data_IF_125266055509
#
_entry.id   IF_125266055509
#
_cell.length_a   1.000
_cell.length_b   1.000
_cell.length_c   1.000
_cell.angle_alpha   90.00
_cell.angle_beta   90.00
_cell.angle_gamma   90.00
#
_symmetry.space_group_name_H-M   'P 1'
#
loop_
_entity.id
_entity.type
_entity.pdbx_description
1 polymer ?
#
# COMPACT_ATOMS: atom_id res chain seq x y z
N UNK A 1 -19.33 -1.98 35.12
CA UNK A 1 -20.94 -2.03 34.53
C UNK A 1 -21.32 -3.28 34.11
N UNK A 2 -22.09 -3.58 34.56
CA UNK A 2 -22.91 -4.85 34.17
C UNK A 2 -24.06 -4.31 33.09
N UNK A 3 -24.19 -5.99 32.48
CA UNK A 3 -24.68 -6.43 31.08
C UNK A 3 -26.04 -6.19 31.67
N UNK A 4 -26.97 -5.29 30.44
CA UNK A 4 -28.69 -5.44 30.86
C UNK A 4 -29.40 -5.40 29.15
N UNK A 5 -30.17 -5.80 29.66
CA UNK A 5 -30.74 -5.90 28.62
C UNK A 5 -32.58 -5.26 28.55
N UNK A 6 -33.09 -4.36 27.74
CA UNK A 6 -34.29 -3.59 28.51
C UNK A 6 -35.20 -4.01 26.77
N UNK A 7 -36.28 -4.10 27.54
CA UNK A 7 -37.04 -4.68 26.71
C UNK A 7 -38.15 -3.29 26.17
N UNK A 8 -38.51 -3.20 24.50
CA UNK A 8 -38.98 -2.11 23.91
C UNK A 8 -40.69 -1.95 23.98
N UNK A 9 -41.32 -3.38 23.94
CA UNK A 9 -42.73 -3.34 24.30
C UNK A 9 -42.99 -4.06 25.55
N UNK A 10 -44.21 -3.27 25.90
CA UNK A 10 -44.71 -4.04 27.47
C UNK A 10 -44.26 -4.92 28.15
N UNK A 11 -44.89 -5.94 26.86
CA UNK A 11 -45.19 -7.53 27.46
C UNK A 11 -43.89 -8.13 26.69
N UNK A 12 -42.59 -8.29 27.96
CA UNK A 12 -41.85 -9.48 27.63
C UNK A 12 -41.87 -10.64 26.96
N UNK A 13 -42.79 -11.21 27.33
CA UNK A 13 -43.74 -11.98 26.81
C UNK A 13 -44.35 -11.96 24.96
N UNK A 14 -44.55 -10.81 24.46
CA UNK A 14 -45.42 -10.59 23.20
C UNK A 14 -43.98 -11.05 22.13
N UNK A 15 -45.24 -11.40 21.20
CA UNK A 15 -44.29 -11.76 20.13
C UNK A 15 -43.46 -10.37 19.10
N UNK A 16 -44.04 -9.21 19.18
CA UNK A 16 -42.96 -8.35 19.48
C UNK A 16 -42.17 -7.78 20.06
N UNK A 17 -41.08 -8.85 20.39
CA UNK A 17 -40.04 -8.82 21.53
C UNK A 17 -38.99 -7.92 20.86
N UNK A 18 -38.39 -6.80 20.57
CA UNK A 18 -37.69 -5.78 20.26
C UNK A 18 -37.26 -5.53 21.43
N UNK A 19 -35.48 -5.50 21.64
CA UNK A 19 -35.27 -5.36 22.94
C UNK A 19 -33.43 -4.93 22.70
N UNK A 20 -33.61 -3.77 23.17
CA UNK A 20 -31.88 -3.40 23.21
C UNK A 20 -31.04 -3.99 24.37
N UNK A 21 -29.84 -4.77 23.82
CA UNK A 21 -28.38 -5.59 24.72
C UNK A 21 -27.83 -4.43 24.95
N UNK A 22 -27.26 -4.30 26.28
CA UNK A 22 -25.79 -3.32 26.41
C UNK A 22 -25.25 -4.23 27.07
N UNK A 23 -23.79 -4.77 25.76
CA UNK A 23 -22.90 -5.47 26.66
C UNK A 23 -21.76 -4.75 27.01
N UNK A 24 -20.89 -4.80 28.28
CA UNK A 24 -19.46 -4.57 28.12
C UNK A 24 -18.27 -5.43 28.00
N UNK A 25 -17.47 -4.17 27.27
CA UNK A 25 -15.97 -4.55 26.87
C UNK A 25 -15.33 -4.09 27.63
N UNK A 26 -13.85 -4.55 27.03
CA UNK A 26 -12.51 -3.51 28.18
C UNK A 26 -12.83 -1.98 27.73
N UNK A 27 -12.86 -1.58 26.98
CA UNK A 27 -12.33 -0.05 26.32
C UNK A 27 -14.04 0.50 25.84
N UNK A 28 -15.26 0.13 25.92
CA UNK A 28 -16.46 0.53 25.07
C UNK A 28 -17.65 -0.26 25.59
N UNK A 29 -18.99 -0.09 25.23
CA UNK A 29 -19.97 -0.80 25.40
C UNK A 29 -20.47 -1.23 24.11
N UNK A 30 -21.22 -2.29 23.69
CA UNK A 30 -21.68 -2.67 22.26
C UNK A 30 -23.48 -2.49 22.71
N UNK A 31 -24.22 -1.48 22.14
CA UNK A 31 -25.98 -1.33 22.01
C UNK A 31 -26.09 -2.00 20.71
N UNK A 32 -26.90 -3.33 21.00
CA UNK A 32 -27.29 -4.20 20.14
C UNK A 32 -28.99 -3.90 19.93
N UNK A 33 -29.64 -3.27 19.36
CA UNK A 33 -30.83 -3.54 18.58
C UNK A 33 -31.01 -4.62 18.32
N UNK A 34 -31.67 -5.48 18.90
CA UNK A 34 -32.05 -7.26 18.63
C UNK A 34 -33.73 -7.09 17.97
N UNK A 35 -34.00 -7.34 16.72
CA UNK A 35 -35.43 -7.48 16.11
C UNK A 35 -35.31 -8.85 15.68
N UNK A 36 -34.62 -9.69 16.08
CA UNK A 36 -34.83 -11.23 15.42
C UNK A 36 -35.79 -11.61 16.06
N UNK A 37 -36.66 -11.91 17.11
CA UNK A 37 -38.00 -12.57 17.27
C UNK A 37 -39.12 -11.65 16.74
N UNK A 38 -38.93 -10.14 16.41
CA UNK A 38 -40.22 -9.53 15.67
C UNK A 38 -40.19 -9.54 14.10
N UNK A 39 -38.92 -9.57 13.52
CA UNK A 39 -38.45 -10.18 12.35
C UNK A 39 -39.11 -11.80 11.68
N UNK A 40 -38.78 -12.54 12.68
CA UNK A 40 -39.35 -13.72 12.30
C UNK A 40 -41.01 -13.94 12.82
N UNK A 41 -41.70 -13.07 13.57
CA UNK A 41 -43.31 -12.73 13.23
C UNK A 41 -43.31 -12.00 12.29
N UNK A 42 -42.94 -11.12 11.64
CA UNK A 42 -43.76 -10.47 10.58
C UNK A 42 -43.46 -11.73 9.20
N UNK A 43 -42.02 -12.15 9.02
CA UNK A 43 -42.36 -13.15 8.05
C UNK A 43 -43.05 -14.43 8.23
N UNK A 44 -43.22 -14.68 9.31
CA UNK A 44 -44.25 -15.59 9.54
C UNK A 44 -45.88 -15.17 8.83
N UNK A 45 -45.83 -13.85 8.84
CA UNK A 45 -47.25 -13.40 8.48
C UNK A 45 -46.94 -13.37 6.91
N UNK A 46 -45.87 -13.18 6.19
CA UNK A 46 -45.79 -12.85 4.78
C UNK A 46 -44.66 -11.20 4.15
N UNK A 47 -44.82 -11.01 5.62
CA UNK A 47 -44.19 -9.82 5.70
C UNK A 47 -42.33 -9.91 5.54
N UNK A 48 -41.76 -8.76 4.72
CA UNK A 48 -40.15 -9.11 4.90
C UNK A 48 -39.63 -7.81 5.63
N UNK A 49 -39.52 -7.21 6.89
CA UNK A 49 -39.29 -5.97 7.21
C UNK A 49 -37.86 -5.67 7.00
N UNK A 50 -37.96 -4.75 6.13
CA UNK A 50 -36.59 -4.12 6.20
C UNK A 50 -36.36 -2.79 6.65
N UNK A 51 -35.37 -2.64 7.24
CA UNK A 51 -34.79 -1.36 7.78
C UNK A 51 -34.91 0.16 6.76
N UNK A 52 -35.54 1.28 6.96
CA UNK A 52 -35.82 2.01 6.05
C UNK A 52 -33.93 2.85 5.74
N UNK A 53 -34.14 3.30 4.57
CA UNK A 53 -32.61 3.81 4.17
C UNK A 53 -32.07 5.05 4.92
N UNK A 54 -32.87 6.19 5.44
CA UNK A 54 -32.80 7.11 6.65
C UNK A 54 -32.36 6.72 7.79
N UNK A 55 -32.61 5.25 8.63
CA UNK A 55 -32.73 5.01 9.42
C UNK A 55 -31.20 3.97 9.41
N UNK A 56 -30.60 3.56 8.65
CA UNK A 56 -29.58 2.61 8.26
C UNK A 56 -28.14 4.17 8.34
N UNK A 57 -28.53 4.97 7.43
CA UNK A 57 -28.15 6.17 7.45
C UNK A 57 -27.53 6.55 8.64
N UNK A 58 -28.71 7.03 9.59
CA UNK A 58 -28.64 7.71 10.89
C UNK A 58 -27.76 7.07 11.82
N UNK A 59 -28.02 5.47 11.51
CA UNK A 59 -27.72 4.66 12.30
C UNK A 59 -25.89 4.47 12.38
N UNK A 60 -25.66 4.99 10.59
CA UNK A 60 -24.33 4.41 10.23
C UNK A 60 -23.27 5.71 10.78
N UNK A 61 -23.61 7.25 10.47
CA UNK A 61 -23.12 7.98 11.43
C UNK A 61 -23.24 8.14 12.69
N UNK A 62 -23.75 7.59 13.42
CA UNK A 62 -23.62 7.73 15.08
C UNK A 62 -22.59 6.74 15.31
N UNK A 63 -22.53 5.39 14.62
CA UNK A 63 -21.38 4.76 14.81
C UNK A 63 -20.16 4.81 14.42
N UNK A 64 -20.47 5.33 13.07
CA UNK A 64 -18.91 5.97 13.06
C UNK A 64 -18.24 6.91 13.97
N UNK A 65 -19.18 7.76 14.44
CA UNK A 65 -18.70 8.82 15.25
C UNK A 65 -18.02 8.27 16.70
N UNK A 66 -18.47 7.12 17.16
CA UNK A 66 -18.96 6.67 17.80
C UNK A 66 -17.67 5.40 18.69
N UNK A 67 -17.11 5.08 16.94
CA UNK A 67 -16.17 4.33 16.37
C UNK A 67 -15.02 5.14 16.78
N UNK A 68 -15.15 6.25 16.33
CA UNK A 68 -14.40 7.32 16.29
C UNK A 68 -13.48 8.16 17.40
N UNK A 69 -14.48 8.36 18.27
CA UNK A 69 -14.56 8.60 19.51
C UNK A 69 -13.40 7.52 20.71
N UNK A 70 -13.84 6.25 20.25
CA UNK A 70 -13.26 4.91 20.80
C UNK A 70 -12.00 5.01 20.58
N UNK A 71 -11.42 5.00 19.16
CA UNK A 71 -10.19 5.07 18.90
C UNK A 71 -9.35 6.37 19.38
N UNK A 72 -9.89 6.72 19.20
CA UNK A 72 -9.28 8.50 19.73
C UNK A 72 -8.89 8.08 21.26
N UNK A 73 -9.57 7.75 22.17
CA UNK A 73 -9.09 7.24 23.39
C UNK A 73 -8.57 6.31 23.80
N UNK A 74 -7.63 5.71 22.76
CA UNK A 74 -6.76 4.69 22.78
C UNK A 74 -7.04 3.22 21.94
N UNK A 75 -8.47 3.03 21.76
CA UNK A 75 -8.69 1.62 21.48
C UNK A 75 -7.63 1.07 20.05
N UNK A 76 -7.11 0.08 19.94
CA UNK A 76 -6.42 0.12 18.58
C UNK A 76 -6.73 -1.57 17.92
N UNK A 77 -8.02 -2.13 18.80
CA UNK A 77 -8.75 -3.27 18.18
C UNK A 77 -9.60 -3.17 16.83
N UNK A 78 -10.28 -4.42 16.25
CA UNK A 78 -10.97 -4.25 15.30
C UNK A 78 -12.17 -4.04 15.90
N UNK A 79 -13.09 -3.59 15.29
CA UNK A 79 -14.77 -3.32 15.95
C UNK A 79 -15.72 -4.55 15.00
N UNK A 80 -16.05 -5.06 15.92
CA UNK A 80 -17.11 -6.03 15.31
C UNK A 80 -18.66 -5.70 15.46
N UNK A 81 -19.26 -5.30 14.04
CA UNK A 81 -20.72 -4.97 14.00
C UNK A 81 -21.47 -5.82 13.30
N UNK A 82 -22.88 -5.44 13.27
CA UNK A 82 -23.84 -6.01 12.11
C UNK A 82 -24.84 -4.85 11.98
N UNK A 83 -25.62 -4.38 11.32
CA UNK A 83 -26.83 -3.49 10.90
C UNK A 83 -27.18 -4.66 9.54
N UNK A 84 -28.60 -4.87 10.33
CA UNK A 84 -29.53 -5.56 8.97
C UNK A 84 -30.90 -5.50 9.86
N UNK A 85 -31.79 -6.09 8.93
CA UNK A 85 -33.30 -6.55 9.67
C UNK A 85 -33.24 -7.06 11.34
N UNK A 86 -32.43 -7.62 11.35
CA UNK A 86 -32.57 -9.03 12.78
C UNK A 86 -31.93 -7.82 13.64
N UNK A 87 -31.00 -6.89 13.31
CA UNK A 87 -30.14 -6.58 14.88
C UNK A 87 -29.43 -5.32 14.06
N UNK A 88 -29.13 -4.53 14.95
CA UNK A 88 -28.21 -3.07 14.47
C UNK A 88 -27.10 -2.74 16.07
N UNK A 89 -26.04 -2.79 15.61
CA UNK A 89 -24.92 -3.04 16.71
C UNK A 89 -24.72 -1.43 16.63
N UNK A 90 -24.49 -0.75 17.50
CA UNK A 90 -23.71 0.64 18.12
C UNK A 90 -22.48 0.11 19.19
N UNK A 91 -21.44 1.04 18.81
CA UNK A 91 -20.14 1.32 19.46
C UNK A 91 -20.36 1.93 21.13
N UNK A 92 -20.46 2.50 22.31
CA UNK A 92 -20.62 3.40 22.89
C UNK A 92 -19.38 4.15 23.66
N UNK A 93 -18.93 4.55 24.30
CA UNK A 93 -18.22 5.07 25.17
C UNK A 93 -19.12 4.90 26.59
N UNK A 94 -18.94 4.62 27.93
CA UNK A 94 -18.95 4.28 28.85
C UNK A 94 -20.41 5.47 29.35
N UNK A 95 -19.83 6.35 29.03
CA UNK A 95 -20.77 7.74 29.33
C UNK A 95 -21.81 7.83 28.68
N UNK A 96 -21.71 7.75 26.99
CA UNK A 96 -22.97 8.02 25.99
C UNK A 96 -24.38 6.74 25.94
N UNK A 97 -23.76 5.39 26.47
CA UNK A 97 -24.40 4.28 26.70
C UNK A 97 -26.10 4.92 26.94
N UNK A 98 -26.68 5.61 27.65
CA UNK A 98 -28.10 5.79 27.99
C UNK A 98 -28.28 6.83 26.65
N UNK A 99 -28.05 8.00 26.19
CA UNK A 99 -27.67 8.32 25.01
C UNK A 99 -27.95 7.93 23.99
N UNK A 100 -26.95 6.31 23.88
CA UNK A 100 -27.06 6.07 22.77
C UNK A 100 -28.65 4.73 22.65
N UNK A 101 -29.02 3.96 24.14
CA UNK A 101 -29.80 3.50 23.92
C UNK A 101 -31.30 3.94 23.81
N UNK A 102 -31.55 5.18 24.31
CA UNK A 102 -32.58 6.58 24.43
C UNK A 102 -33.23 6.67 22.61
N UNK A 103 -31.46 6.77 22.21
CA UNK A 103 -31.83 7.34 20.51
C UNK A 103 -32.06 5.95 19.44
N UNK A 104 -32.18 5.00 19.95
CA UNK A 104 -32.41 3.56 18.99
C UNK A 104 -33.57 2.86 19.56
N UNK A 105 -33.76 3.38 20.73
CA UNK A 105 -35.45 2.96 21.26
C UNK A 105 -36.85 4.37 20.45
N UNK A 106 -35.76 5.32 20.48
CA UNK A 106 -37.23 6.38 19.41
C UNK A 106 -36.80 5.97 17.76
N UNK A 107 -36.11 5.79 17.58
CA UNK A 107 -35.64 5.42 16.31
C UNK A 107 -36.63 4.15 15.87
N UNK A 108 -36.55 2.99 16.46
CA UNK A 108 -37.25 1.56 16.57
C UNK A 108 -38.72 1.84 16.49
N UNK A 109 -39.47 2.98 17.61
CA UNK A 109 -40.42 2.60 18.26
C UNK A 109 -41.31 4.03 17.64
N UNK A 110 -40.41 5.10 17.59
CA UNK A 110 -40.93 6.46 17.03
C UNK A 110 -40.82 6.50 15.50
N UNK A 111 -40.07 5.93 15.64
CA UNK A 111 -39.44 6.50 13.35
C UNK A 111 -38.53 7.72 13.56
N UNK A 112 -38.31 8.29 14.86
CA UNK A 112 -37.72 9.38 14.88
C UNK A 112 -36.33 9.53 15.43
N UNK A 113 -35.39 9.45 14.01
CA UNK A 113 -34.27 9.52 13.92
C UNK A 113 -32.94 11.03 14.25
N UNK A 114 -33.86 11.69 15.21
CA UNK A 114 -33.18 12.93 15.57
C UNK A 114 -32.06 12.42 16.46
N UNK A 115 -32.35 11.67 17.88
CA UNK A 115 -31.78 11.01 18.43
C UNK A 115 -30.14 10.64 17.69
N UNK A 116 -30.15 10.02 16.90
CA UNK A 116 -29.07 9.41 16.29
C UNK A 116 -28.44 10.37 15.58
N UNK A 117 -28.64 11.41 14.89
CA UNK A 117 -28.28 12.53 14.68
C UNK A 117 -27.29 13.47 15.70
N UNK A 118 -28.04 13.91 16.47
CA UNK A 118 -27.90 14.12 17.44
C UNK A 118 -26.55 13.52 18.25
N UNK A 119 -26.73 12.60 18.55
CA UNK A 119 -25.29 12.09 18.86
C UNK A 119 -24.02 11.32 18.29
N UNK A 120 -24.51 11.58 16.97
CA UNK A 120 -23.31 11.62 15.84
C UNK A 120 -22.75 13.22 15.78
N UNK A 121 -23.48 14.40 16.10
CA UNK A 121 -23.03 15.84 15.99
C UNK A 121 -22.24 16.15 17.41
N UNK A 122 -22.83 15.32 18.29
CA UNK A 122 -22.36 15.34 19.73
C UNK A 122 -20.61 14.59 19.28
N UNK A 123 -20.68 13.49 19.07
CA UNK A 123 -19.51 12.30 18.98
C UNK A 123 -18.72 12.97 17.90
N UNK A 124 -18.77 13.87 17.03
CA UNK A 124 -18.09 14.63 16.01
C UNK A 124 -16.74 15.07 16.58
N UNK A 125 -15.91 14.93 16.07
CA UNK A 125 -14.43 14.45 16.14
C UNK A 125 -14.14 16.00 14.67
N UNK A 126 -13.48 17.02 15.18
CA UNK A 126 -12.99 18.13 14.18
C UNK A 126 -11.72 17.65 13.38
N UNK A 127 -11.61 16.31 12.89
CA UNK A 127 -10.86 15.41 12.15
C UNK A 127 -10.42 16.11 10.94
N UNK A 128 -11.43 16.81 10.23
CA UNK A 128 -10.93 17.94 9.06
C UNK A 128 -9.85 18.88 9.27
N UNK A 129 -10.44 19.62 10.56
CA UNK A 129 -9.27 20.59 10.98
C UNK A 129 -8.01 20.45 11.54
N UNK A 130 -8.17 19.36 11.96
CA UNK A 130 -7.34 18.30 12.50
C UNK A 130 -6.28 17.92 11.32
N UNK A 131 -6.88 17.57 10.37
CA UNK A 131 -5.78 17.38 8.53
C UNK A 131 -5.98 18.09 7.61
N UNK A 132 -5.91 19.44 7.86
CA UNK A 132 -5.78 20.40 7.13
C UNK A 132 -5.07 20.66 6.42
N UNK A 133 -4.29 21.57 5.71
CA UNK A 133 -3.15 21.95 4.96
C UNK A 133 -2.38 22.30 5.91
N UNK A 134 -0.93 22.25 5.32
CA UNK A 134 0.09 23.16 5.92
C UNK A 134 0.79 22.45 7.06
N UNK A 135 1.48 23.14 7.98
CA UNK A 135 1.87 22.27 9.01
C UNK A 135 1.54 23.16 10.30
N UNK A 136 1.67 22.54 11.48
CA UNK A 136 0.72 23.28 12.50
C UNK A 136 1.30 22.11 13.88
N UNK A 137 0.98 22.79 15.00
CA UNK A 137 1.25 22.48 16.36
C UNK A 137 -0.41 22.18 16.85
N UNK A 138 -0.59 20.98 17.15
CA UNK A 138 -1.73 20.97 17.94
C UNK A 138 -1.94 21.01 19.29
N UNK A 139 -2.25 21.42 20.06
CA UNK A 139 -1.81 21.38 21.70
C UNK A 139 -3.14 21.12 22.61
N UNK A 140 -2.24 20.22 23.39
CA UNK A 140 -3.08 19.07 24.52
C UNK A 140 -3.99 20.07 25.44
N UNK A 141 -5.12 20.04 25.69
CA UNK A 141 -5.97 20.31 26.38
C UNK A 141 -6.63 21.58 25.83
N UNK A 142 -5.97 22.20 24.51
CA UNK A 142 -7.26 22.83 23.56
C UNK A 142 -7.62 22.04 22.54
N UNK A 143 -6.91 21.56 21.61
CA UNK A 143 -7.18 20.62 20.22
C UNK A 143 -7.54 19.29 20.66
N UNK A 144 -6.85 19.03 21.77
CA UNK A 144 -7.48 17.64 22.14
C UNK A 144 -7.10 17.37 23.19
N UNK A 145 -7.80 15.88 23.83
CA UNK A 145 -7.73 15.36 25.46
C UNK A 145 -6.35 14.37 25.13
N UNK A 146 -6.71 13.38 24.41
CA UNK A 146 -6.10 12.63 24.78
C UNK A 146 -4.08 12.28 24.52
N UNK A 147 -3.79 11.43 24.84
CA UNK A 147 -2.17 11.30 25.31
C UNK A 147 -1.57 11.48 23.65
N UNK A 148 -0.89 12.40 23.67
CA UNK A 148 -0.13 12.93 22.29
C UNK A 148 0.29 11.85 21.44
N UNK A 149 0.86 10.81 21.92
CA UNK A 149 1.28 9.37 21.09
C UNK A 149 -0.27 8.63 20.76
N UNK A 150 -0.97 8.72 21.11
CA UNK A 150 -2.30 8.06 20.84
C UNK A 150 -2.84 9.15 19.78
N UNK A 151 -3.33 10.33 20.14
CA UNK A 151 -4.07 11.14 19.42
C UNK A 151 -2.85 10.89 17.84
N UNK A 152 -1.72 11.18 17.67
CA UNK A 152 -0.82 11.25 16.44
C UNK A 152 -1.17 9.74 15.49
N UNK A 153 -1.17 9.13 16.32
CA UNK A 153 -1.69 7.33 15.88
C UNK A 153 -3.16 7.45 15.03
N UNK A 154 -3.92 7.83 16.08
CA UNK A 154 -5.59 7.97 15.29
C UNK A 154 -5.38 9.16 14.25
N UNK A 155 -4.56 10.12 14.38
CA UNK A 155 -4.64 11.08 13.03
C UNK A 155 -3.72 10.19 11.75
N UNK A 156 -3.13 9.67 12.00
CA UNK A 156 -2.12 8.82 11.14
C UNK A 156 -3.45 8.13 10.42
N UNK A 157 -3.93 7.29 11.00
CA UNK A 157 -5.37 6.39 10.20
C UNK A 157 -5.89 7.21 9.77
N UNK A 158 -6.70 8.32 10.04
CA UNK A 158 -7.33 8.88 9.49
C UNK A 158 -7.26 9.74 8.72
N UNK A 159 -5.78 10.11 8.23
CA UNK A 159 -4.96 10.40 7.21
C UNK A 159 -5.02 9.76 5.77
N UNK A 160 -4.83 8.62 6.59
CA UNK A 160 -4.59 7.45 5.87
C UNK A 160 -5.64 7.09 4.80
N UNK A 161 -7.11 6.64 5.73
CA UNK A 161 -8.32 6.88 5.07
C UNK A 161 -9.13 8.14 4.31
N UNK A 162 -7.83 9.65 4.69
CA UNK A 162 -8.32 10.28 3.65
C UNK A 162 -7.19 10.40 1.96
N UNK A 163 -6.54 9.51 2.29
CA UNK A 163 -5.44 9.54 1.51
C UNK A 163 -4.26 10.23 1.68
N UNK A 164 -4.54 11.03 2.57
CA UNK A 164 -3.31 11.61 2.84
C UNK A 164 -2.15 11.12 3.90
N UNK A 165 -1.10 11.49 3.63
CA UNK A 165 0.48 11.26 4.58
C UNK A 165 0.06 12.25 5.64
N UNK A 166 0.53 11.60 6.69
CA UNK A 166 0.76 12.91 7.84
C UNK A 166 1.80 12.29 8.74
N UNK A 167 2.66 13.45 8.07
CA UNK A 167 3.88 13.57 8.63
C UNK A 167 3.92 14.29 10.38
N UNK A 168 3.91 13.48 11.29
CA UNK A 168 3.37 14.03 12.61
C UNK A 168 4.19 13.85 13.06
N UNK A 169 4.91 14.33 14.61
CA UNK A 169 5.67 14.06 16.02
C UNK A 169 4.66 14.63 16.82
N UNK A 170 4.89 13.75 17.80
CA UNK A 170 3.96 14.06 19.30
C UNK A 170 5.16 14.45 20.17
N UNK A 171 5.07 15.79 20.98
CA UNK A 171 5.64 15.99 22.27
C UNK A 171 5.33 15.56 23.42
N UNK A 172 5.59 16.10 24.56
CA UNK A 172 4.80 15.89 25.94
C UNK A 172 3.67 16.39 26.04
N UNK A 173 3.34 17.80 25.52
CA UNK A 173 2.35 18.55 25.21
C UNK A 173 1.33 19.15 24.28
N UNK A 174 2.02 18.34 23.03
CA UNK A 174 1.55 19.51 21.41
C UNK A 174 2.03 17.78 20.48
N UNK A 175 1.30 18.16 19.58
CA UNK A 175 1.34 16.82 18.47
C UNK A 175 1.46 18.19 17.12
N UNK A 176 3.03 17.97 16.60
CA UNK A 176 3.02 18.75 15.30
C UNK A 176 2.48 17.74 14.25
N UNK A 177 1.75 18.26 13.63
CA UNK A 177 1.32 17.40 11.72
C UNK A 177 1.32 18.50 10.38
N UNK A 178 1.86 17.53 9.63
CA UNK A 178 2.07 18.29 8.20
C UNK A 178 1.42 17.08 7.21
N UNK A 179 -0.17 17.72 7.31
CA UNK A 179 -0.96 16.01 6.63
C UNK A 179 -0.46 16.59 5.12
N UNK A 180 0.11 15.44 4.02
CA UNK A 180 0.54 15.74 2.79
C UNK A 180 -0.18 15.06 1.76
N UNK A 181 -0.20 15.32 0.73
CA UNK A 181 -0.98 14.04 -0.78
C UNK A 181 1.03 13.49 -1.09
N UNK A 182 0.82 12.27 -0.36
CA UNK A 182 1.36 11.13 -1.04
C UNK A 182 1.94 11.26 -2.47
N UNK A 183 3.14 11.48 -3.11
CA UNK A 183 3.83 12.28 -4.11
C UNK A 183 3.56 11.58 -5.32
N UNK A 184 3.14 9.84 -5.30
CA UNK A 184 2.06 9.01 -6.06
C UNK A 184 0.85 9.82 -6.17
N UNK A 185 -0.09 10.15 -5.53
CA UNK A 185 -1.26 10.56 -5.59
C UNK A 185 -1.53 11.72 -6.02
N UNK A 186 -0.86 12.91 -5.65
CA UNK A 186 -0.68 14.03 -6.01
C UNK A 186 -0.30 14.48 -7.76
N UNK A 187 0.61 12.99 -8.15
CA UNK A 187 0.94 13.11 -9.62
C UNK A 187 -0.46 11.93 -10.48
N UNK A 188 -1.00 11.08 -9.48
CA UNK A 188 -1.80 10.93 -10.22
C UNK A 188 -3.27 11.90 -10.39
N UNK A 189 -3.45 12.65 -9.31
CA UNK A 189 -4.27 13.25 -9.79
C UNK A 189 -4.41 14.45 -9.94
N UNK A 190 -3.31 15.32 -10.44
CA UNK A 190 -2.85 16.58 -10.80
C UNK A 190 -2.77 15.98 -12.99
N UNK A 191 -2.61 14.36 -12.92
CA UNK A 191 -2.86 14.23 -14.55
C UNK A 191 -3.73 13.42 -14.85
N UNK A 192 -5.01 13.45 -13.47
CA UNK A 192 -6.56 12.91 -14.20
C UNK A 192 -7.58 13.61 -13.18
N UNK A 193 -7.76 14.84 -13.77
CA UNK A 193 -8.56 15.77 -12.47
C UNK A 193 -10.11 15.59 -12.76
N UNK A 194 -10.17 14.95 -14.21
CA UNK A 194 -12.02 14.71 -14.50
C UNK A 194 -12.59 13.38 -13.84
N UNK A 195 -11.54 12.20 -13.68
CA UNK A 195 -11.62 11.13 -12.90
C UNK A 195 -12.26 11.40 -11.18
N UNK A 196 -11.58 12.23 -11.19
CA UNK A 196 -11.86 13.21 -9.12
C UNK A 196 -12.49 13.85 -9.43
N UNK A 197 -13.75 14.13 -9.96
CA UNK A 197 -14.79 15.69 -9.76
C UNK A 197 -14.76 15.71 -8.45
N UNK A 198 -14.46 16.95 -7.47
CA UNK A 198 -15.10 17.18 -6.37
C UNK A 198 -13.80 17.91 -5.41
N UNK A 199 -13.07 16.84 -6.29
CA UNK A 199 -11.36 16.57 -5.30
C UNK A 199 -10.66 18.42 -5.59
N UNK A 200 -11.21 19.33 -6.08
CA UNK A 200 -10.48 20.42 -5.77
C UNK A 200 -10.61 21.21 -4.59
N UNK A 201 -10.08 20.22 -3.95
CA UNK A 201 -9.89 20.42 -2.07
C UNK A 201 -8.90 20.88 -1.77
N UNK A 202 -8.55 21.99 -0.85
CA UNK A 202 -7.79 23.04 -0.16
C UNK A 202 -6.24 23.03 0.18
N UNK A 203 -6.02 21.08 -0.61
CA UNK A 203 -4.59 21.21 -0.94
C UNK A 203 -3.97 21.36 -1.94
N UNK A 204 -4.74 21.24 -2.87
CA UNK A 204 -4.01 21.41 -4.38
C UNK A 204 -3.67 22.45 -4.66
N UNK A 205 -2.68 23.91 -4.84
CA UNK A 205 -2.54 24.80 -4.86
C UNK A 205 -2.46 25.79 -3.44
N UNK A 206 -2.23 25.02 -2.18
CA UNK A 206 -1.89 25.74 -0.84
C UNK A 206 0.12 25.89 -1.04
N UNK A 207 -0.13 27.14 -1.26
CA UNK A 207 1.15 27.67 -0.91
C UNK A 207 1.57 27.86 0.74
N UNK A 208 2.40 27.32 1.28
CA UNK A 208 2.94 27.74 2.96
C UNK A 208 2.83 29.16 2.67
N UNK A 209 2.45 29.52 3.98
CA UNK A 209 2.59 31.06 3.96
C UNK A 209 4.36 31.44 4.28
N UNK A 210 4.85 32.51 4.47
CA UNK A 210 5.67 32.97 4.68
C UNK A 210 6.14 32.71 6.43
N UNK A 211 5.04 33.17 6.56
CA UNK A 211 4.40 33.11 8.18
C UNK A 211 4.12 31.89 9.07
N UNK A 212 4.34 30.98 8.11
CA UNK A 212 3.83 29.95 8.91
C UNK A 212 4.99 29.52 9.71
N UNK A 213 3.94 28.99 11.35
CA UNK A 213 4.79 28.32 12.11
C UNK A 213 5.79 27.27 11.94
N UNK A 214 6.67 27.22 11.70
CA UNK A 214 7.73 26.51 11.69
C UNK A 214 8.44 25.69 13.00
N UNK A 215 8.42 24.26 12.13
CA UNK A 215 8.59 23.13 14.01
C UNK A 215 9.99 23.92 13.94
N UNK A 216 10.32 23.61 15.48
CA UNK A 216 11.54 23.52 15.70
C UNK A 216 12.47 22.61 15.46
N UNK A 217 13.89 22.96 14.59
CA UNK A 217 14.68 22.09 13.86
C UNK A 217 15.55 21.54 15.14
N UNK A 218 15.53 20.41 15.02
CA UNK A 218 16.43 19.65 15.72
C UNK A 218 16.93 18.38 14.94
N UNK A 219 17.97 19.26 14.05
CA UNK A 219 18.89 18.20 13.63
C UNK A 219 18.61 17.34 11.99
N UNK A 220 18.31 17.49 10.86
CA UNK A 220 18.87 17.12 10.23
C UNK A 220 19.02 18.04 8.71
N UNK A 221 19.97 17.46 8.53
CA UNK A 221 20.69 17.86 6.58
C UNK A 221 20.33 17.51 5.59
N UNK A 222 19.93 18.92 4.81
CA UNK A 222 19.52 18.94 3.16
C UNK A 222 18.87 19.84 2.57
N UNK A 223 19.35 20.84 2.20
CA UNK A 223 18.66 22.13 1.29
C UNK A 223 18.46 21.72 -0.24
N UNK A 224 17.01 21.94 -0.79
CA UNK A 224 16.72 23.18 -1.39
C UNK A 224 17.11 22.80 -3.32
N UNK A 225 17.15 22.32 -4.35
CA UNK A 225 17.25 21.95 -5.18
C UNK A 225 16.25 22.12 -6.47
N UNK A 226 15.02 22.93 -6.94
CA UNK A 226 14.31 22.54 -7.35
C UNK A 226 13.50 23.91 -7.92
N UNK A 227 14.68 24.68 -8.32
CA UNK A 227 14.05 26.04 -9.43
C UNK A 227 14.45 25.98 -10.73
N UNK A 228 13.24 25.86 -11.72
CA UNK A 228 13.95 25.90 -13.05
C UNK A 228 12.78 24.60 -13.96
N UNK A 229 12.08 23.46 -13.45
CA UNK A 229 11.82 22.30 -14.10
C UNK A 229 10.88 22.76 -15.39
N UNK A 230 10.51 22.86 -16.16
CA UNK A 230 9.01 22.73 -17.18
C UNK A 230 8.20 20.90 -17.29
N UNK A 231 6.37 21.28 -17.16
CA UNK A 231 6.11 20.25 -17.17
C UNK A 231 5.93 19.37 -18.32
N UNK A 232 5.73 17.66 -18.25
CA UNK A 232 5.55 17.48 -19.83
C UNK A 232 4.59 16.62 -19.52
N UNK A 233 3.81 17.05 -21.13
CA UNK A 233 2.58 15.80 -21.07
C UNK A 233 2.40 14.53 -21.47
N UNK A 234 1.19 13.95 -20.85
CA UNK A 234 0.97 12.26 -20.78
C UNK A 234 -0.70 12.08 -21.02
N UNK A 235 -0.59 10.53 -22.49
CA UNK A 235 -1.51 10.32 -22.39
C UNK A 235 -2.13 9.08 -21.51
N UNK A 236 -3.18 8.38 -21.37
CA UNK A 236 -3.76 7.41 -20.63
C UNK A 236 -3.82 6.33 -21.29
N UNK A 237 -4.19 5.12 -21.04
CA UNK A 237 -4.55 3.38 -21.28
C UNK A 237 -4.73 3.18 -20.26
N UNK A 238 -5.68 1.88 -19.85
CA UNK A 238 -6.69 1.18 -18.76
C UNK A 238 -6.11 -0.25 -18.66
N UNK A 239 -6.11 -0.46 -18.06
CA UNK A 239 -6.00 -1.75 -17.69
C UNK A 239 -6.67 -2.35 -16.47
N UNK A 240 -7.71 -3.51 -16.81
CA UNK A 240 -8.47 -3.68 -15.29
C UNK A 240 -8.33 -4.73 -14.48
N UNK A 241 -8.14 -4.63 -13.50
CA UNK A 241 -8.09 -5.62 -11.37
C UNK A 241 -8.23 -7.04 -11.65
N UNK A 242 -7.52 -7.47 -12.27
CA UNK A 242 -7.46 -9.39 -11.61
C UNK A 242 -6.50 -9.19 -9.96
N UNK A 243 -7.04 -10.20 -8.96
CA UNK A 243 -6.96 -10.26 -7.71
C UNK A 243 -4.97 -10.75 -7.50
N UNK A 244 -4.28 -10.74 -8.70
CA UNK A 244 -3.09 -11.00 -8.55
C UNK A 244 -1.91 -9.55 -9.03
N UNK A 245 -1.72 -8.66 -8.20
CA UNK A 245 -0.90 -7.56 -8.21
C UNK A 245 0.44 -8.17 -9.60
N UNK A 246 0.53 -7.47 -10.70
CA UNK A 246 1.66 -8.01 -11.51
C UNK A 246 3.14 -7.81 -11.04
N UNK A 247 3.13 -7.36 -9.61
CA UNK A 247 4.42 -7.25 -9.00
C UNK A 247 4.69 -8.32 -8.72
N UNK A 248 4.12 -9.21 -8.38
CA UNK A 248 4.02 -10.68 -8.06
C UNK A 248 3.53 -11.00 -6.37
N UNK A 249 3.31 -9.65 -5.59
CA UNK A 249 2.95 -10.30 -4.23
C UNK A 249 1.28 -9.83 -4.03
N UNK A 250 0.74 -11.18 -3.35
CA UNK A 250 -0.62 -11.20 -3.19
C UNK A 250 -1.36 -10.09 -1.89
N UNK A 251 -2.01 -9.92 -2.34
CA UNK A 251 -3.25 -9.34 -1.74
C UNK A 251 -3.51 -9.49 -0.20
N UNK A 252 -3.50 -10.86 0.23
CA UNK A 252 -3.92 -11.44 1.19
C UNK A 252 -2.63 -11.82 2.25
N UNK A 253 -1.32 -11.86 1.82
CA UNK A 253 -0.03 -11.73 2.55
C UNK A 253 -0.20 -11.20 3.59
N UNK A 254 -0.80 -10.75 4.69
CA UNK A 254 -0.74 -10.06 6.31
C UNK A 254 -1.48 -9.45 6.78
N UNK A 255 -1.46 -9.09 8.45
CA UNK A 255 -2.18 -8.23 8.44
C UNK A 255 -1.43 -7.02 8.76
N UNK A 256 -0.03 -6.30 8.34
CA UNK A 256 0.51 -5.47 8.61
C UNK A 256 1.39 -4.79 6.92
N UNK A 257 0.63 -4.94 5.64
CA UNK A 257 1.11 -5.55 4.39
C UNK A 257 0.92 -4.90 3.38
N UNK A 258 0.05 -3.19 3.78
CA UNK A 258 -0.61 -2.70 2.41
C UNK A 258 0.58 -2.05 2.02
N UNK A 259 1.38 -1.58 3.15
CA UNK A 259 2.96 -0.58 3.08
C UNK A 259 4.15 -1.41 2.54
N UNK A 260 4.07 -2.58 2.64
CA UNK A 260 4.89 -3.99 2.30
C UNK A 260 5.02 -4.02 0.38
N UNK A 261 3.43 -4.45 0.53
CA UNK A 261 3.04 -4.48 -0.99
C UNK A 261 3.47 -3.58 -1.88
N UNK A 262 3.09 -1.92 -1.58
CA UNK A 262 2.59 -0.57 -1.94
C UNK A 262 4.78 -0.50 -1.93
N UNK A 263 5.25 -0.85 -1.31
CA UNK A 263 7.17 -0.15 -1.39
C UNK A 263 7.35 -1.45 -2.20
N UNK A 264 7.18 -2.70 -2.23
CA UNK A 264 7.26 -3.64 -3.23
C UNK A 264 6.75 -3.39 -4.44
N UNK A 265 5.55 -2.80 -4.68
CA UNK A 265 5.18 -2.77 -6.27
C UNK A 265 5.99 -1.08 -6.47
N UNK A 266 6.23 -0.30 -5.90
CA UNK A 266 6.74 0.90 -6.24
C UNK A 266 8.06 0.65 -6.83
N UNK A 267 9.02 -0.17 -6.24
CA UNK A 267 10.19 -0.74 -6.45
C UNK A 267 10.04 -1.23 -7.79
N UNK A 268 9.14 -2.49 -7.86
CA UNK A 268 8.29 -3.17 -9.10
C UNK A 268 9.15 -2.42 -10.50
N UNK A 269 7.80 -1.05 -10.19
CA UNK A 269 7.55 -0.45 -11.43
C UNK A 269 8.70 0.58 -11.72
N UNK A 270 9.49 1.35 -10.35
CA UNK A 270 10.16 2.06 -10.80
C UNK A 270 11.73 2.01 -10.45
N UNK A 271 11.88 1.09 -10.31
CA UNK A 271 13.08 0.18 -9.69
C UNK A 271 13.97 0.83 -8.07
N UNK A 272 15.02 -0.27 -7.84
CA UNK A 272 15.01 -0.10 -6.36
C UNK A 272 15.93 1.16 -5.79
N UNK A 273 15.48 1.72 -4.94
CA UNK A 273 16.44 2.95 -4.68
C UNK A 273 17.61 2.30 -3.91
N UNK A 274 18.84 3.36 -4.53
CA UNK A 274 20.05 3.06 -4.54
C UNK A 274 20.54 3.45 -2.68
N UNK A 275 20.72 2.64 -1.75
CA UNK A 275 20.84 3.09 -0.55
C UNK A 275 22.06 4.36 -0.35
N UNK A 276 21.93 5.81 0.64
CA UNK A 276 22.45 7.02 0.70
C UNK A 276 24.21 7.00 1.07
N UNK A 277 24.44 5.51 1.50
CA UNK A 277 25.71 4.99 2.10
C UNK A 277 26.63 4.53 0.92
N UNK A 278 25.97 4.14 -0.49
CA UNK A 278 26.87 3.92 -1.32
C UNK A 278 27.36 4.78 -2.54
N UNK A 279 28.77 4.61 -2.61
CA UNK A 279 28.89 5.75 -3.95
C UNK A 279 28.94 5.33 -4.83
N UNK A 280 28.63 5.82 -5.37
CA UNK A 280 27.95 5.15 -7.00
C UNK A 280 28.03 6.44 -8.26
N UNK A 281 29.17 6.36 -8.70
CA UNK A 281 29.60 7.12 -9.70
C UNK A 281 29.46 7.30 -11.27
N UNK A 282 28.73 5.82 -11.72
CA UNK A 282 28.43 5.88 -12.88
C UNK A 282 26.75 5.74 -13.43
N UNK A 283 26.24 5.17 -14.74
CA UNK A 283 25.48 4.71 -14.79
C UNK A 283 24.92 3.33 -14.90
N UNK A 284 25.77 2.09 -14.40
CA UNK A 284 26.30 0.91 -15.14
C UNK A 284 27.41 0.17 -13.59
N UNK A 285 27.28 -0.45 -12.80
CA UNK A 285 27.30 -1.25 -11.74
C UNK A 285 28.15 -2.88 -12.29
N UNK A 286 29.07 -2.83 -12.17
CA UNK A 286 29.55 -4.95 -11.92
C UNK A 286 29.68 -5.19 -10.83
N UNK A 287 28.38 -6.06 -9.97
CA UNK A 287 29.04 -6.45 -8.71
C UNK A 287 29.41 -8.06 -8.75
N UNK A 288 30.61 -8.31 -7.78
CA UNK A 288 30.86 -9.65 -8.20
C UNK A 288 30.50 -10.30 -6.87
N UNK A 289 31.03 -11.69 -6.65
CA UNK A 289 31.12 -12.34 -5.31
C UNK A 289 31.86 -11.72 -4.28
N UNK A 290 32.91 -11.09 -5.02
CA UNK A 290 34.07 -10.63 -4.16
C UNK A 290 33.83 -8.92 -4.01
N UNK A 291 32.57 -8.36 -3.98
CA UNK A 291 32.56 -7.02 -3.99
C UNK A 291 31.69 -6.68 -2.84
N UNK A 292 32.36 -5.25 -2.07
CA UNK A 292 31.64 -5.06 -0.59
C UNK A 292 30.34 -5.47 -0.14
N UNK A 293 29.97 -5.42 1.27
CA UNK A 293 28.43 -5.85 1.49
C UNK A 293 27.38 -5.68 0.92
N UNK A 294 27.47 -4.18 1.14
CA UNK A 294 26.52 -3.21 0.73
C UNK A 294 26.24 -3.54 -0.95
N UNK A 295 27.08 -3.40 -1.50
CA UNK A 295 26.70 -4.10 -3.02
C UNK A 295 26.18 -5.02 -3.43
N UNK A 296 26.36 -6.13 -2.43
CA UNK A 296 25.86 -7.63 -2.78
C UNK A 296 24.54 -7.41 -2.25
N UNK A 297 24.49 -6.61 -0.68
CA UNK A 297 22.93 -6.99 -0.42
C UNK A 297 22.16 -5.73 -1.50
N UNK A 298 22.83 -4.92 -2.00
CA UNK A 298 21.81 -4.29 -3.03
C UNK A 298 21.75 -5.28 -4.60
N UNK A 299 22.38 -5.63 -4.80
CA UNK A 299 22.29 -6.86 -5.81
C UNK A 299 21.14 -8.10 -5.29
N UNK A 300 21.15 -8.70 -3.93
CA UNK A 300 20.36 -9.05 -3.36
C UNK A 300 18.82 -8.79 -3.84
N UNK A 301 18.69 -7.34 -3.39
CA UNK A 301 17.37 -6.58 -2.78
C UNK A 301 16.61 -6.95 -4.33
N UNK A 302 17.47 -6.11 -5.70
CA UNK A 302 17.14 -5.99 -6.79
C UNK A 302 17.01 -7.83 -7.24
N UNK A 303 17.04 -8.95 -7.16
CA UNK A 303 17.04 -10.19 -7.80
C UNK A 303 15.89 -10.83 -7.22
N UNK A 304 14.73 -9.86 -6.07
CA UNK A 304 13.97 -10.50 -5.72
C UNK A 304 13.09 -9.80 -5.95
N UNK A 305 13.37 -8.86 -6.90
CA UNK A 305 12.06 -8.31 -7.59
C UNK A 305 11.59 -9.05 -8.39
N UNK A 306 12.42 -9.96 -9.48
CA UNK A 306 11.63 -10.94 -10.45
C UNK A 306 11.81 -11.89 -10.17
N UNK A 307 12.40 -12.35 -8.78
CA UNK A 307 11.84 -13.19 -7.75
C UNK A 307 10.43 -13.66 -7.67
N UNK A 308 9.67 -12.65 -7.22
CA UNK A 308 8.61 -12.81 -6.84
C UNK A 308 7.30 -12.49 -8.44
N UNK A 309 8.12 -11.46 -9.11
CA UNK A 309 7.03 -11.14 -10.22
C UNK A 309 6.91 -12.02 -10.68
N UNK A 310 7.76 -13.60 -11.03
CA UNK A 310 7.72 -14.60 -12.04
C UNK A 310 7.46 -16.03 -11.00
N UNK A 311 7.73 -15.47 -9.38
CA UNK A 311 7.26 -16.80 -8.39
C UNK A 311 8.43 -17.64 -8.81
N UNK A 312 9.48 -17.71 -8.97
CA UNK A 312 10.90 -18.34 -8.86
C UNK A 312 10.86 -18.80 -7.22
N UNK A 313 11.19 -19.91 -7.11
CA UNK A 313 11.81 -20.57 -5.59
C UNK A 313 13.21 -19.74 -5.28
N UNK A 314 13.85 -19.43 -5.54
CA UNK A 314 15.37 -18.54 -4.83
C UNK A 314 15.30 -17.26 -6.29
N UNK A 315 15.95 -16.28 -5.44
CA UNK A 315 16.96 -15.06 -6.15
C UNK A 315 17.58 -15.53 -6.84
N UNK A 316 17.69 -15.13 -8.39
CA UNK A 316 19.19 -15.08 -9.04
C UNK A 316 20.50 -14.46 -8.75
N UNK A 317 20.52 -14.11 -7.25
CA UNK A 317 21.37 -13.56 -6.99
C UNK A 317 21.50 -13.80 -5.38
N UNK A 318 22.25 -14.90 -4.96
CA UNK A 318 22.43 -15.19 -3.21
C UNK A 318 23.60 -15.08 -2.67
N UNK A 319 24.41 -14.38 -3.09
CA UNK A 319 25.81 -14.32 -2.47
C UNK A 319 26.18 -13.00 -1.52
N UNK A 320 25.40 -13.04 -0.51
CA UNK A 320 25.22 -12.04 0.68
C UNK A 320 26.44 -12.56 1.76
N UNK A 321 27.12 -13.84 1.81
CA UNK A 321 27.93 -14.10 2.60
C UNK A 321 29.26 -13.57 2.86
N UNK A 322 30.77 -14.27 3.63
CA UNK A 322 31.80 -13.68 2.76
C UNK A 322 32.32 -13.44 1.50
N UNK A 323 33.03 -12.77 1.67
CA UNK A 323 33.55 -12.61 0.26
C UNK A 323 34.02 -14.08 -0.40
N UNK A 324 33.54 -14.54 -1.44
CA UNK A 324 34.72 -15.81 -2.17
C UNK A 324 34.54 -15.79 -3.67
N UNK A 325 35.49 -16.42 -4.88
CA UNK A 325 35.72 -16.04 -5.58
C UNK A 325 34.74 -17.47 -6.29
N UNK A 326 34.24 -17.39 -7.34
CA UNK A 326 33.57 -18.51 -7.91
C UNK A 326 34.17 -19.08 -9.09
N UNK A 327 34.04 -20.19 -9.39
CA UNK A 327 34.78 -20.88 -10.39
C UNK A 327 34.36 -20.18 -11.93
N UNK A 328 33.19 -19.75 -11.83
CA UNK A 328 32.11 -19.68 -12.97
C UNK A 328 32.22 -18.11 -13.29
N UNK A 329 33.44 -17.57 -12.55
CA UNK A 329 32.76 -15.94 -12.81
C UNK A 329 31.59 -15.24 -12.53
N UNK A 330 30.92 -15.46 -11.66
CA UNK A 330 29.54 -15.37 -11.15
C UNK A 330 29.23 -13.80 -10.89
N UNK A 331 28.55 -12.73 -11.24
CA UNK A 331 28.63 -11.52 -11.36
C UNK A 331 26.70 -10.70 -11.92
N UNK A 332 26.67 -9.89 -10.93
CA UNK A 332 25.68 -9.20 -11.67
C UNK A 332 25.68 -7.38 -12.14
N UNK A 333 24.87 -6.72 -13.44
CA UNK A 333 25.28 -6.12 -13.38
C UNK A 333 23.81 -4.66 -13.15
N UNK A 334 23.94 -3.62 -12.34
CA UNK A 334 22.55 -3.17 -12.08
C UNK A 334 23.14 -1.67 -12.79
N UNK A 335 22.03 -1.45 -13.27
CA UNK A 335 21.86 -0.13 -14.01
C UNK A 335 20.66 1.25 -13.45
N UNK A 336 21.47 1.94 -13.10
CA UNK A 336 20.93 3.29 -12.32
C UNK A 336 20.24 4.55 -13.24
N UNK A 337 19.24 4.66 -13.14
CA UNK A 337 18.54 6.13 -13.14
C UNK A 337 17.96 6.63 -12.14
N UNK A 338 17.97 8.04 -12.25
CA UNK A 338 17.65 9.05 -10.81
C UNK A 338 17.60 8.44 -8.77
N UNK A 339 18.53 7.13 -8.83
CA UNK A 339 18.85 6.57 -7.69
C UNK A 339 17.98 5.86 -7.57
N UNK A 340 17.83 5.32 -8.42
CA UNK A 340 17.27 3.68 -8.93
C UNK A 340 18.26 3.00 -9.30
N UNK A 341 18.07 1.54 -9.30
CA UNK A 341 18.42 0.57 -9.91
C UNK A 341 17.20 0.20 -10.74
N UNK A 342 17.32 0.47 -12.34
CA UNK A 342 15.73 0.18 -12.56
C UNK A 342 16.51 -1.07 -14.43
N UNK A 343 17.67 -1.60 -13.85
CA UNK A 343 18.07 -2.33 -14.58
C UNK A 343 18.77 -3.17 -13.97
N UNK A 344 18.64 -4.60 -14.24
CA UNK A 344 19.71 -6.16 -13.27
C UNK A 344 19.72 -6.98 -14.52
N UNK A 345 21.21 -7.61 -14.58
CA UNK A 345 21.52 -9.28 -15.58
C UNK A 345 22.12 -9.48 -14.00
N UNK A 346 21.87 -11.34 -13.62
CA UNK A 346 22.85 -11.79 -13.29
C UNK A 346 23.06 -12.89 -14.12
N UNK A 347 24.96 -13.13 -14.54
CA UNK A 347 25.40 -13.84 -15.18
C UNK A 347 26.56 -14.52 -14.62
N UNK A 348 26.72 -15.94 -15.14
CA UNK A 348 28.07 -16.56 -14.78
C UNK A 348 28.22 -17.70 -16.39
N UNK A 349 29.82 -17.96 -16.58
CA UNK A 349 30.03 -17.90 -17.66
C UNK A 349 30.15 -19.76 -17.68
N UNK A 350 30.09 -20.24 -18.39
CA UNK A 350 29.53 -22.13 -18.51
C UNK A 350 29.83 -22.21 -20.27
N UNK A 351 30.50 -23.52 -20.36
CA UNK A 351 30.69 -23.90 -21.87
C UNK A 351 29.55 -24.68 -22.02
N UNK A 352 28.50 -24.85 -20.90
CA UNK A 352 27.73 -25.96 -21.81
C UNK A 352 26.16 -25.56 -22.72
N UNK A 353 26.03 -25.10 -23.57
CA UNK A 353 25.29 -24.61 -24.93
C UNK A 353 24.47 -25.39 -25.74
N UNK A 354 23.51 -25.00 -26.48
CA UNK A 354 23.01 -25.30 -27.23
C UNK A 354 21.96 -23.99 -28.15
N UNK A 355 22.25 -24.02 -29.50
CA UNK A 355 21.64 -23.18 -30.33
C UNK A 355 20.18 -23.64 -30.19
N UNK A 356 19.40 -22.51 -30.32
CA UNK A 356 18.16 -22.49 -30.29
C UNK A 356 17.75 -21.26 -31.90
N UNK A 357 16.74 -21.98 -32.34
CA UNK A 357 15.99 -21.09 -33.56
C UNK A 357 15.07 -20.75 -32.68
N UNK A 358 14.86 -19.69 -32.63
CA UNK A 358 13.62 -18.69 -32.44
C UNK A 358 12.44 -18.80 -33.06
N UNK A 359 12.82 -18.89 -34.69
CA UNK A 359 12.13 -18.42 -35.45
C UNK A 359 11.00 -19.65 -35.64
N UNK A 360 11.61 -21.45 -35.35
CA UNK A 360 10.67 -22.34 -36.13
C UNK A 360 10.29 -22.84 -35.06
N UNK A 361 10.65 -22.73 -33.74
CA UNK A 361 10.53 -23.63 -32.65
C UNK A 361 11.23 -24.63 -32.76
N UNK A 362 12.21 -24.80 -33.41
CA UNK A 362 12.66 -26.09 -33.52
C UNK A 362 13.31 -26.92 -32.28
N UNK A 363 13.48 -28.43 -31.92
CA UNK A 363 14.73 -28.95 -31.04
C UNK A 363 15.84 -28.06 -31.17
N UNK A 364 16.49 -28.08 -29.67
CA UNK A 364 17.98 -27.48 -29.36
C UNK A 364 18.91 -27.87 -30.50
N UNK A 365 19.75 -27.62 -31.59
CA UNK A 365 21.02 -27.99 -32.06
C UNK A 365 21.48 -28.43 -31.17
N UNK A 366 22.96 -29.01 -31.99
CA UNK A 366 24.33 -29.46 -31.00
C UNK A 366 24.78 -28.76 -30.11
N UNK A 367 25.28 -29.82 -28.89
CA UNK A 367 26.18 -29.00 -27.96
C UNK A 367 27.35 -28.26 -28.48
N UNK A 368 28.09 -27.24 -28.06
CA UNK A 368 28.98 -26.50 -28.32
C UNK A 368 29.13 -25.99 -26.69
N UNK A 369 30.50 -27.11 -26.80
CA UNK A 369 31.70 -26.26 -25.37
C UNK A 369 32.31 -25.01 -25.51
N UNK A 370 32.00 -23.86 -26.47
CA UNK A 370 32.77 -22.82 -26.04
C UNK A 370 32.42 -22.10 -24.97
N UNK A 371 33.19 -21.78 -23.74
CA UNK A 371 32.88 -20.70 -22.78
C UNK A 371 32.36 -19.03 -23.26
N UNK A 372 31.15 -19.11 -22.71
CA UNK A 372 30.05 -18.20 -22.95
C UNK A 372 29.77 -17.51 -21.76
N UNK A 373 29.23 -16.12 -21.92
CA UNK A 373 28.84 -15.45 -20.53
C UNK A 373 27.43 -16.14 -20.55
N UNK A 374 26.78 -16.55 -19.76
CA UNK A 374 25.35 -16.98 -19.82
C UNK A 374 24.61 -15.95 -18.66
N UNK A 375 23.32 -15.81 -19.18
CA UNK A 375 22.40 -14.77 -18.44
C UNK A 375 21.44 -16.13 -17.50
N UNK A 376 21.43 -15.20 -16.28
CA UNK A 376 20.54 -16.44 -15.44
C UNK A 376 19.31 -15.32 -15.34
N UNK A 377 19.50 -14.76 -15.31
CA UNK A 377 17.96 -13.96 -14.93
C UNK A 377 18.42 -12.34 -15.63
N UNK A 378 17.45 -11.47 -16.46
CA UNK A 378 17.71 -10.64 -16.73
C UNK A 378 16.36 -9.36 -16.38
N UNK A 379 16.37 -8.52 -15.46
CA UNK A 379 15.36 -7.96 -15.13
C UNK A 379 15.31 -6.34 -15.49
N UNK A 380 14.07 -5.76 -15.70
CA UNK A 380 13.99 -4.17 -16.13
C UNK A 380 12.82 -3.44 -15.66
N UNK A 381 13.14 -2.35 -14.32
CA UNK A 381 11.68 -1.85 -14.08
C UNK A 381 10.71 -1.62 -14.77
N UNK A 382 9.56 -2.09 -14.37
CA UNK A 382 8.04 -1.89 -15.41
C UNK A 382 7.94 -0.80 -16.26
N UNK A 383 8.06 0.34 -15.26
CA UNK A 383 7.96 1.99 -16.26
C UNK A 383 9.43 2.17 -16.61
N UNK A 384 10.20 1.31 -17.05
CA UNK A 384 11.37 1.47 -17.93
C UNK A 384 11.77 0.69 -19.32
N UNK A 385 10.67 -0.73 -19.33
CA UNK A 385 10.83 -1.42 -20.10
C UNK A 385 10.52 -0.93 -21.20
N UNK A 386 10.71 -1.52 -22.31
CA UNK A 386 10.44 -0.83 -24.00
C UNK A 386 11.71 0.14 -24.55
N UNK A 387 12.23 0.21 -23.19
CA UNK A 387 13.34 1.49 -23.27
C UNK A 387 14.56 0.97 -23.88
N UNK A 388 14.82 0.65 -24.44
CA UNK A 388 16.13 -0.94 -24.54
C UNK A 388 17.05 -0.84 -23.21
N UNK A 389 16.41 -0.71 -22.35
CA UNK A 389 17.67 -1.06 -21.09
C UNK A 389 17.96 -2.36 -20.79
N UNK A 390 17.22 -3.33 -21.17
CA UNK A 390 17.52 -4.71 -21.38
C UNK A 390 18.48 -4.66 -22.44
N UNK A 391 18.60 -4.58 -23.64
CA UNK A 391 19.64 -4.68 -24.44
C UNK A 391 21.17 -3.86 -24.10
N UNK A 392 20.82 -2.59 -23.31
CA UNK A 392 22.23 -2.22 -22.69
C UNK A 392 22.92 -2.84 -21.39
N UNK A 393 22.06 -3.85 -21.21
CA UNK A 393 22.34 -4.56 -20.14
C UNK A 393 23.38 -5.57 -20.90
N UNK A 394 22.84 -6.40 -21.62
CA UNK A 394 23.37 -7.66 -22.47
C UNK A 394 24.88 -7.17 -23.27
N UNK A 395 24.73 -5.91 -24.01
CA UNK A 395 25.97 -5.14 -24.33
C UNK A 395 26.65 -5.08 -23.47
N UNK A 396 26.71 -4.74 -22.05
CA UNK A 396 27.24 -4.76 -21.20
C UNK A 396 28.10 -5.83 -20.97
N UNK A 397 27.22 -6.93 -20.38
CA UNK A 397 27.54 -8.03 -20.22
C UNK A 397 28.89 -8.63 -21.53
N UNK A 398 28.29 -8.82 -22.83
CA UNK A 398 29.13 -8.98 -23.59
C UNK A 398 29.96 -8.59 -24.20
N UNK A 399 30.50 -6.83 -23.82
CA UNK A 399 31.60 -6.05 -23.75
C UNK A 399 32.73 -6.65 -22.62
N UNK A 400 32.26 -6.78 -21.25
CA UNK A 400 32.96 -7.45 -20.23
C UNK A 400 34.08 -8.80 -20.43
N UNK A 401 32.77 -9.64 -20.85
CA UNK A 401 33.26 -10.86 -21.59
C UNK A 401 34.45 -10.83 -22.51
N UNK A 402 33.74 -9.49 -23.38
CA UNK A 402 34.54 -9.55 -24.91
C UNK A 402 34.29 -10.16 -26.13
N UNK A 403 32.88 -10.91 -25.95
CA UNK A 403 32.15 -11.54 -27.41
C UNK A 403 31.36 -10.13 -27.85
N UNK A 404 30.24 -10.96 -29.30
CA UNK A 404 29.32 -10.30 -29.49
C UNK A 404 28.20 -10.57 -28.67
N UNK A 405 27.28 -9.56 -28.92
CA UNK A 405 25.55 -9.76 -28.18
C UNK A 405 25.36 -11.20 -28.66
N UNK A 406 25.02 -11.33 -29.96
CA UNK A 406 24.77 -12.81 -29.93
C UNK A 406 25.41 -14.08 -29.87
N UNK A 407 26.78 -14.11 -29.09
CA UNK A 407 27.06 -15.14 -28.43
C UNK A 407 27.06 -15.32 -27.03
N UNK A 408 26.21 -14.27 -26.40
CA UNK A 408 25.35 -14.19 -24.95
C UNK A 408 24.49 -15.68 -25.01
N UNK A 409 25.08 -16.60 -24.00
CA UNK A 409 23.79 -17.49 -23.57
C UNK A 409 22.27 -17.34 -22.86
N UNK A 410 21.54 -17.85 -22.86
CA UNK A 410 20.12 -17.67 -21.99
C UNK A 410 20.02 -19.18 -21.28
N UNK A 411 19.85 -18.96 -20.13
CA UNK A 411 19.71 -19.90 -18.95
C UNK A 411 17.56 -20.49 -19.47
N UNK A 412 17.71 -21.55 -19.64
CA UNK A 412 16.09 -22.14 -20.16
C UNK A 412 15.76 -22.52 -18.53
N UNK A 413 14.49 -22.08 -18.35
CA UNK A 413 13.28 -21.70 -19.42
C UNK A 413 13.47 -20.06 -19.43
N UNK A 414 13.31 -19.58 -20.96
CA UNK A 414 13.15 -18.20 -21.19
C UNK A 414 11.93 -17.64 -21.19
N UNK A 415 11.98 -16.71 -20.79
CA UNK A 415 10.10 -16.19 -20.24
C UNK A 415 9.73 -15.78 -21.79
N UNK A 416 8.36 -15.00 -21.87
CA UNK A 416 7.62 -14.73 -23.15
C UNK A 416 8.66 -12.94 -23.34
N UNK A 417 8.67 -12.88 -22.72
CA UNK A 417 9.60 -11.10 -22.45
C UNK A 417 10.62 -11.36 -23.19
N UNK A 418 11.56 -12.76 -21.85
CA UNK A 418 12.83 -12.63 -22.71
C UNK A 418 13.18 -13.13 -24.45
N UNK A 419 12.20 -13.92 -24.72
CA UNK A 419 11.97 -14.25 -26.68
C UNK A 419 12.33 -13.41 -26.88
N UNK A 420 11.66 -11.97 -26.41
CA UNK A 420 11.12 -10.76 -27.65
C UNK A 420 12.78 -9.69 -27.27
N UNK A 421 13.03 -9.80 -26.14
CA UNK A 421 14.44 -9.13 -26.48
C UNK A 421 15.69 -9.99 -27.19
N UNK A 422 15.69 -11.12 -27.35
CA UNK A 422 16.72 -12.18 -27.86
C UNK A 422 16.65 -11.75 -28.92
N UNK A 423 15.12 -12.13 -29.58
CA UNK A 423 14.97 -12.09 -30.79
C UNK A 423 15.47 -10.59 -31.61
N UNK A 424 15.38 -9.60 -31.09
CA UNK A 424 15.54 -8.37 -31.17
C UNK A 424 17.26 -8.47 -31.33
N UNK A 425 18.21 -8.82 -30.14
CA UNK A 425 19.57 -8.80 -30.45
C UNK A 425 19.85 -9.66 -31.22
N UNK A 426 19.50 -11.22 -31.37
CA UNK A 426 20.16 -12.00 -31.81
C UNK A 426 18.88 -12.45 -33.18
N UNK A 427 18.53 -11.97 -34.47
CA UNK A 427 17.21 -12.43 -34.65
C UNK A 427 17.11 -13.69 -35.65
N UNK A 428 18.83 -14.47 -35.68
CA UNK A 428 19.23 -15.66 -36.52
C UNK A 428 19.09 -16.98 -35.19
N UNK A 429 18.50 -16.65 -33.98
CA UNK A 429 18.11 -17.39 -32.73
C UNK A 429 19.24 -17.02 -31.39
N UNK A 430 19.20 -18.12 -30.51
CA UNK A 430 19.96 -17.81 -29.38
C UNK A 430 20.73 -19.06 -28.63
N UNK A 431 21.88 -18.48 -27.78
CA UNK A 431 22.57 -19.69 -27.00
C UNK A 431 21.70 -20.19 -26.24
N UNK A 432 21.47 -21.86 -25.30
CA UNK A 432 20.54 -21.69 -24.63
C UNK A 432 21.48 -22.84 -23.73
N UNK A 433 20.97 -22.31 -21.94
CA UNK A 433 21.73 -23.79 -21.55
C UNK A 433 20.72 -23.95 -20.42
#
# INVERSE_FOLDING_TARGET
>A
MTERTIHLVADPSSRDTRKVRVRASRWFATVQLDRDSYVDAESARGDEPDLPADYLEAVDKARDAAMDCVRYDGYRGAFYFGRGPRWIDLCARFRDIEATVEALRAAELEGDYSGLHALAERLALPIDEWLDPGERELIRGVDFDSPPGVFLNFLRAKATNYGLRLNGRATAGSVWVRPTLPAAQKQIREMFPEQYPGWVDRWTGYVESEDAPFRPWVGGSDEDLSRGAVPVQFQQLETESGGKCPCGMRLQDTEDEDNVHRVHHANWALGVRVPKSLDWWGDLVMVTTRSPISWRKLAYQVARMPQREDDYDFPSWSHVGEPDATSDNYRAYLLKVDERVVGYVAAHDTSEHRRWDLVDGSKHGAEDATLRPRIILIWVADAYRHRGIGAKLVQALATDFGCKVADVSWSSPVSAAGRRLARRLSPDGIWVS
#
